data_IF_263325494213
#
_entry.id   IF_263325494213
#
_cell.length_a   1.000
_cell.length_b   1.000
_cell.length_c   1.000
_cell.angle_alpha   90.00
_cell.angle_beta   90.00
_cell.angle_gamma   90.00
#
_symmetry.space_group_name_H-M   'P 1'
#
loop_
_entity.id
_entity.type
_entity.pdbx_description
1 polymer ?
#
# COMPACT_ATOMS: atom_id res chain seq x y z
N UNK A 1 34.74 -8.67 -15.08
CA UNK A 1 34.82 -9.12 -13.57
C UNK A 1 33.20 -9.12 -12.85
N UNK A 2 32.91 -10.31 -12.70
CA UNK A 2 31.89 -10.96 -11.86
C UNK A 2 32.16 -10.09 -10.31
N UNK A 3 30.97 -9.65 -10.21
CA UNK A 3 30.56 -8.61 -9.18
C UNK A 3 29.51 -9.48 -8.25
N UNK A 4 29.89 -10.75 -7.18
CA UNK A 4 29.00 -11.50 -6.45
C UNK A 4 28.03 -10.99 -6.30
N UNK A 5 27.03 -11.51 -6.02
CA UNK A 5 25.64 -11.21 -4.95
C UNK A 5 25.57 -11.59 -3.81
N UNK A 6 25.82 -10.56 -3.54
CA UNK A 6 25.45 -10.10 -1.80
C UNK A 6 24.00 -10.47 -1.80
N UNK A 7 22.94 -11.43 -1.51
CA UNK A 7 21.87 -11.47 -0.94
C UNK A 7 22.49 -12.19 1.03
N UNK A 8 22.48 -10.91 1.33
CA UNK A 8 22.71 -11.09 2.86
C UNK A 8 23.37 -9.89 3.73
N UNK A 9 22.22 -9.08 4.13
CA UNK A 9 21.96 -8.33 5.62
C UNK A 9 20.56 -7.90 5.35
N UNK A 10 19.77 -7.79 4.91
CA UNK A 10 18.27 -7.15 5.10
C UNK A 10 17.17 -7.53 6.11
N UNK A 11 17.51 -8.43 6.17
CA UNK A 11 16.27 -9.16 7.47
C UNK A 11 16.17 -8.56 8.78
N UNK A 12 17.31 -8.18 9.12
CA UNK A 12 17.37 -7.33 10.80
C UNK A 12 16.82 -5.92 10.38
N UNK A 13 17.47 -4.99 9.60
CA UNK A 13 17.31 -3.49 9.33
C UNK A 13 16.03 -3.75 8.62
N UNK A 14 15.22 -4.37 8.15
CA UNK A 14 13.49 -4.81 7.20
C UNK A 14 13.28 -4.72 9.13
N UNK A 15 13.25 -5.56 10.07
CA UNK A 15 12.36 -5.65 11.30
C UNK A 15 12.63 -4.93 12.00
N UNK A 16 13.65 -3.81 12.56
CA UNK A 16 13.96 -3.16 13.14
C UNK A 16 13.15 -1.74 12.55
N UNK A 17 12.94 -1.13 10.90
CA UNK A 17 12.19 -0.77 10.66
C UNK A 17 11.10 -1.01 10.54
N UNK A 18 10.20 -2.53 10.20
CA UNK A 18 9.25 -2.72 10.55
C UNK A 18 8.74 -2.17 12.05
N UNK A 19 9.66 -2.78 13.38
CA UNK A 19 9.53 -1.97 14.92
C UNK A 19 9.44 -0.34 14.93
N UNK A 20 10.07 0.03 14.11
CA UNK A 20 10.10 1.44 14.60
C UNK A 20 9.18 2.36 13.83
N UNK A 21 8.65 1.69 12.45
CA UNK A 21 7.83 2.12 11.87
C UNK A 21 6.51 1.63 12.85
N UNK A 22 6.28 0.93 13.42
CA UNK A 22 5.32 -0.39 14.33
C UNK A 22 5.05 1.12 15.96
N UNK A 23 6.31 1.22 15.86
CA UNK A 23 5.99 2.50 16.70
C UNK A 23 5.95 4.03 16.66
N UNK A 24 6.44 4.36 15.24
CA UNK A 24 5.70 5.28 14.62
C UNK A 24 4.43 5.54 14.21
N UNK A 25 3.92 4.42 13.77
CA UNK A 25 2.60 4.32 13.74
C UNK A 25 1.64 4.23 14.23
N UNK A 26 1.98 3.81 15.79
CA UNK A 26 1.07 3.74 17.17
C UNK A 26 1.25 5.11 17.13
N UNK A 27 2.03 6.16 17.04
CA UNK A 27 2.37 7.36 18.06
C UNK A 27 1.09 8.86 16.66
N UNK A 28 1.01 8.29 15.29
CA UNK A 28 0.39 9.05 14.53
C UNK A 28 -1.11 8.53 13.70
N UNK A 29 -1.89 8.52 14.91
CA UNK A 29 -3.34 8.43 14.80
C UNK A 29 -3.83 9.62 15.22
N UNK A 30 -3.82 10.56 14.25
CA UNK A 30 -4.68 12.13 14.26
C UNK A 30 -5.68 12.30 12.74
N UNK A 31 -6.60 12.01 12.29
CA UNK A 31 -7.35 12.03 11.97
C UNK A 31 -8.89 11.69 12.24
N UNK A 32 -9.82 12.26 12.97
CA UNK A 32 -11.25 11.41 13.16
C UNK A 32 -11.80 10.56 11.94
N UNK A 33 -11.54 10.88 11.08
CA UNK A 33 -11.52 10.24 9.52
C UNK A 33 -10.73 10.91 8.66
N UNK A 34 -9.57 10.19 8.15
CA UNK A 34 -9.36 10.83 6.61
C UNK A 34 -10.36 10.71 5.33
N UNK A 35 -10.81 11.81 5.29
CA UNK A 35 -11.84 11.51 4.63
C UNK A 35 -11.36 11.49 3.08
N UNK A 36 -11.77 10.12 2.58
CA UNK A 36 -11.30 10.30 1.53
C UNK A 36 -11.36 11.30 0.33
N UNK A 37 -10.32 11.63 -0.29
CA UNK A 37 -10.47 12.51 -1.11
C UNK A 37 -11.68 12.00 -2.23
N UNK A 38 -13.02 13.62 -2.82
CA UNK A 38 -13.78 13.18 -3.46
C UNK A 38 -13.42 12.18 -4.77
N UNK A 39 -12.50 12.28 -5.16
CA UNK A 39 -11.65 11.90 -6.46
C UNK A 39 -11.60 9.96 -5.75
N UNK A 40 -11.20 9.84 -5.10
CA UNK A 40 -11.12 8.78 -4.52
C UNK A 40 -12.30 7.89 -4.03
N UNK A 41 -13.00 8.65 -3.52
CA UNK A 41 -14.51 8.02 -3.44
C UNK A 41 -15.34 7.91 -4.79
N UNK A 42 -14.76 9.10 -5.65
CA UNK A 42 -15.79 8.38 -7.10
C UNK A 42 -14.55 7.24 -7.52
N UNK A 43 -13.59 7.59 -7.56
CA UNK A 43 -13.16 6.07 -8.61
C UNK A 43 -13.37 4.82 -7.53
N UNK A 44 -13.58 4.95 -6.48
CA UNK A 44 -13.88 3.60 -5.77
C UNK A 44 -15.58 3.50 -6.18
N UNK A 45 -16.10 4.30 -6.08
CA UNK A 45 -17.84 4.43 -6.88
C UNK A 45 -18.15 3.86 -7.99
N UNK A 46 -16.65 4.35 -9.31
CA UNK A 46 -17.39 4.28 -10.66
C UNK A 46 -16.41 2.98 -11.33
N UNK A 47 -15.33 2.60 -10.63
CA UNK A 47 -14.31 2.11 -11.99
C UNK A 47 -14.04 0.76 -10.71
N UNK A 48 -14.15 0.98 -9.84
CA UNK A 48 -13.94 -1.10 -9.11
C UNK A 48 -14.68 -1.53 -9.91
N UNK A 49 -14.64 -2.39 -10.74
CA UNK A 49 -14.63 -3.34 -11.97
C UNK A 49 -16.23 -4.03 -11.37
N UNK A 50 -16.96 -3.90 -12.02
CA UNK A 50 -18.60 -5.07 -11.51
C UNK A 50 -18.09 -6.81 -11.80
N UNK A 51 -17.09 -6.91 -12.11
CA UNK A 51 -16.00 -8.19 -12.03
C UNK A 51 -15.83 -8.81 -10.47
N UNK A 52 -14.87 -7.69 -9.96
CA UNK A 52 -14.76 -7.96 -8.88
C UNK A 52 -15.73 -7.37 -7.56
N UNK A 53 -16.68 -6.55 -8.00
CA UNK A 53 -18.10 -6.61 -7.37
C UNK A 53 -19.32 -7.00 -7.35
N UNK A 54 -19.51 -8.07 -6.68
CA UNK A 54 -20.83 -8.88 -5.74
C UNK A 54 -21.04 -7.31 -5.00
N UNK A 55 -22.04 -6.70 -5.03
CA UNK A 55 -22.70 -5.78 -3.92
C UNK A 55 -22.64 -6.97 -2.83
N UNK A 56 -22.05 -6.31 -1.50
CA UNK A 56 -22.17 -7.10 -0.47
C UNK A 56 -23.73 -7.51 -0.17
N UNK A 57 -24.12 -8.53 -0.45
CA UNK A 57 -25.55 -9.04 0.00
C UNK A 57 -25.44 -9.27 1.57
N UNK A 58 -25.73 -8.38 2.38
CA UNK A 58 -25.85 -8.50 3.70
C UNK A 58 -26.37 -9.77 4.34
N UNK A 59 -26.86 -10.68 3.48
CA UNK A 59 -27.08 -12.06 4.48
C UNK A 59 -26.09 -13.17 3.43
N UNK A 60 -25.04 -12.51 3.15
CA UNK A 60 -23.97 -13.30 2.61
C UNK A 60 -22.84 -13.11 3.78
N UNK A 61 -21.96 -13.96 3.67
CA UNK A 61 -20.62 -14.15 4.80
C UNK A 61 -19.76 -13.99 4.14
N UNK A 62 -18.58 -12.89 4.97
CA UNK A 62 -17.55 -11.97 4.28
C UNK A 62 -16.46 -12.48 5.55
N UNK A 63 -16.42 -13.42 5.75
CA UNK A 63 -14.73 -14.49 6.28
C UNK A 63 -13.55 -13.18 6.29
N UNK A 64 -13.14 -13.12 5.25
CA UNK A 64 -12.23 -12.00 4.88
C UNK A 64 -12.04 -11.21 5.55
N UNK A 65 -13.04 -10.30 5.12
CA UNK A 65 -13.63 -9.07 5.21
C UNK A 65 -13.47 -8.02 6.85
N UNK A 66 -14.37 -9.75 7.80
CA UNK A 66 -14.55 -9.72 8.81
C UNK A 66 -12.87 -10.03 9.99
N UNK A 67 -12.04 -10.40 9.09
CA UNK A 67 -11.16 -10.92 9.86
C UNK A 67 -9.83 -9.76 9.70
N UNK A 68 -9.91 -9.20 8.41
CA UNK A 68 -9.23 -7.92 8.69
C UNK A 68 -9.65 -6.61 9.28
N UNK A 69 -10.88 -6.60 9.13
CA UNK A 69 -11.93 -5.56 10.11
C UNK A 69 -11.38 -5.68 11.94
N UNK A 70 -11.55 -6.92 11.90
CA UNK A 70 -11.00 -7.22 13.29
C UNK A 70 -9.55 -6.89 13.56
N UNK A 71 -8.93 -7.29 13.06
CA UNK A 71 -7.39 -6.87 12.84
C UNK A 71 -7.22 -5.15 12.80
N UNK A 72 -8.17 -4.56 12.05
CA UNK A 72 -7.84 -3.16 12.23
C UNK A 72 -8.61 -2.83 13.58
N UNK A 73 -9.34 -3.25 14.21
CA UNK A 73 -10.45 -2.70 15.43
C UNK A 73 -9.38 -2.92 16.29
N UNK A 74 -9.00 -3.96 16.50
CA UNK A 74 -7.85 -4.60 17.45
C UNK A 74 -6.63 -3.61 17.66
N UNK A 75 -6.30 -3.64 16.89
CA UNK A 75 -5.19 -2.93 16.66
C UNK A 75 -5.52 -0.86 17.01
N UNK A 76 -6.52 -0.53 16.81
CA UNK A 76 -7.44 0.51 17.26
C UNK A 76 -7.17 1.56 15.96
N UNK A 77 -7.60 1.12 14.62
CA UNK A 77 -7.50 2.35 13.47
C UNK A 77 -9.06 2.51 13.24
N UNK A 78 -8.85 3.50 12.83
CA UNK A 78 -10.19 4.31 12.31
C UNK A 78 -10.08 4.57 11.16
N UNK A 79 -11.26 3.86 10.33
CA UNK A 79 -11.59 3.17 8.87
C UNK A 79 -13.08 3.48 8.43
N UNK A 80 -13.11 3.71 7.74
CA UNK A 80 -14.50 3.85 6.60
C UNK A 80 -14.49 2.29 6.06
N UNK A 81 -15.95 1.64 6.30
CA UNK A 81 -16.38 0.54 5.55
C UNK A 81 -17.30 1.03 4.47
N UNK A 82 -16.38 0.86 3.42
CA UNK A 82 -17.65 0.70 2.47
C UNK A 82 -18.09 -0.49 1.79
N UNK A 83 -19.73 -0.55 2.39
CA UNK A 83 -20.46 -1.66 2.82
C UNK A 83 -20.66 -2.41 1.12
N UNK A 84 -20.99 -1.37 0.20
CA UNK A 84 -21.02 -2.35 -1.39
C UNK A 84 -19.67 -2.93 -2.06
N UNK A 85 -18.53 -3.11 -1.34
CA UNK A 85 -17.51 -3.41 -2.42
C UNK A 85 -16.90 -4.18 -1.12
N UNK A 86 -17.24 -4.72 -0.39
CA UNK A 86 -16.35 -5.51 0.76
C UNK A 86 -14.93 -4.89 0.57
N UNK A 87 -14.66 -3.60 1.28
CA UNK A 87 -13.60 -2.86 1.16
C UNK A 87 -13.46 -2.19 2.27
N UNK A 88 -12.66 -2.17 3.21
CA UNK A 88 -12.02 -0.84 4.03
C UNK A 88 -11.23 -0.09 3.80
N UNK A 89 -11.09 1.48 3.93
CA UNK A 89 -10.72 2.29 3.96
C UNK A 89 -10.10 3.30 4.41
N UNK A 90 -9.31 3.90 4.54
CA UNK A 90 -8.36 4.58 5.44
C UNK A 90 -7.35 5.91 5.18
N UNK A 91 -7.21 7.27 5.53
CA UNK A 91 -5.93 7.49 5.65
C UNK A 91 -4.85 7.21 6.25
N UNK A 92 -3.16 7.59 5.88
CA UNK A 92 -2.10 6.97 6.61
C UNK A 92 -1.13 8.36 6.79
N UNK A 93 -0.64 8.30 7.38
CA UNK A 93 0.64 9.27 7.41
C UNK A 93 1.86 8.43 8.10
N UNK A 94 2.60 8.38 6.76
CA UNK A 94 4.30 7.49 7.35
C UNK A 94 4.93 9.28 7.43
N UNK A 95 6.41 8.25 7.29
CA UNK A 95 7.42 9.18 7.58
C UNK A 95 7.61 10.69 6.35
N UNK A 96 7.27 10.13 5.35
CA UNK A 96 7.61 10.58 3.80
C UNK A 96 6.14 11.18 3.69
N UNK A 97 5.23 11.34 3.99
CA UNK A 97 4.21 11.66 3.44
C UNK A 97 2.83 11.24 3.89
N UNK A 98 1.74 11.41 3.50
CA UNK A 98 0.24 10.86 3.41
C UNK A 98 -0.19 10.40 2.28
N UNK A 99 -1.16 9.53 2.39
CA UNK A 99 -1.36 8.57 1.18
C UNK A 99 -2.69 8.19 2.05
N UNK A 100 -3.51 7.26 0.94
CA UNK A 100 -4.98 6.60 1.14
C UNK A 100 -4.34 5.13 1.38
N UNK A 101 -5.36 4.45 1.99
CA UNK A 101 -5.27 3.13 1.80
C UNK A 101 -6.83 2.29 1.99
N UNK A 102 -6.46 1.44 1.60
CA UNK A 102 -7.82 -0.05 1.05
C UNK A 102 -7.59 -1.23 1.66
N UNK A 103 -7.94 -1.55 2.41
CA UNK A 103 -8.29 -3.31 2.23
C UNK A 103 -9.85 -3.95 1.65
N UNK A 104 -8.95 -4.64 0.04
CA UNK A 104 -9.98 -4.99 -0.63
C UNK A 104 -9.79 -6.50 -0.34
N UNK A 105 -11.67 -7.23 -0.55
CA UNK A 105 -11.26 -8.44 0.14
C UNK A 105 -12.26 -8.89 -1.14
N UNK A 106 -11.43 -10.11 -2.02
CA UNK A 106 -12.30 -11.04 -2.73
C UNK A 106 -12.56 -12.54 -2.85
N UNK A 107 -14.26 -12.09 -1.80
CA UNK A 107 -14.24 -13.68 -0.76
C UNK A 107 -14.39 -14.64 -1.78
N UNK A 108 -15.06 -14.20 -2.84
CA UNK A 108 -14.93 -15.77 -3.57
C UNK A 108 -13.79 -16.33 -4.57
N UNK A 109 -12.85 -15.67 -4.86
CA UNK A 109 -11.62 -15.90 -5.16
C UNK A 109 -10.87 -16.70 -3.56
N UNK A 110 -11.50 -16.25 -2.68
CA UNK A 110 -10.19 -16.33 -1.24
C UNK A 110 -9.02 -15.12 -1.16
N UNK A 111 -9.10 -14.05 -1.70
CA UNK A 111 -8.28 -13.59 -1.68
C UNK A 111 -8.39 -11.95 -0.97
N UNK A 112 -7.48 -11.27 -0.36
CA UNK A 112 -7.41 -10.20 0.63
C UNK A 112 -6.21 -9.85 -0.41
N UNK A 113 -6.29 -7.94 -0.18
CA UNK A 113 -5.87 -6.75 -1.15
C UNK A 113 -5.53 -5.96 -0.24
N UNK A 114 -3.92 -5.53 0.01
CA UNK A 114 -4.49 -3.73 0.76
C UNK A 114 -3.45 -3.31 -0.37
N UNK A 115 -3.99 -1.68 -0.48
CA UNK A 115 -3.45 -1.14 -1.48
C UNK A 115 -2.91 0.19 -0.53
N UNK A 116 -1.65 0.88 -0.88
CA UNK A 116 -1.29 2.31 -0.77
C UNK A 116 -1.41 2.90 -1.74
N UNK A 117 -2.64 3.85 -1.78
CA UNK A 117 -2.66 4.63 -2.93
C UNK A 117 -2.41 6.25 -3.10
N UNK A 118 -1.70 7.17 -3.99
CA UNK A 118 -1.21 8.66 -3.90
C UNK A 118 -1.63 8.90 -3.90
N UNK A 119 -2.25 9.98 -2.83
CA UNK A 119 -3.58 11.19 -2.87
C UNK A 119 -4.17 11.74 -4.06
N UNK A 120 -2.55 12.48 -4.36
CA UNK A 120 -2.83 13.36 -5.78
C UNK A 120 -2.50 13.04 -7.12
N UNK A 121 -2.45 11.83 -6.92
CA UNK A 121 -1.76 11.51 -8.48
C UNK A 121 -0.21 11.85 -9.18
N UNK A 122 -0.25 11.07 -10.16
CA UNK A 122 0.88 11.96 -10.70
C UNK A 122 0.83 12.75 -12.21
N UNK A 123 1.46 14.21 -12.05
CA UNK A 123 1.04 14.99 -13.10
C UNK A 123 1.68 14.24 -14.55
N UNK A 124 0.79 14.37 -15.17
CA UNK A 124 0.71 14.18 -16.78
C UNK A 124 2.44 14.17 -17.34
N UNK A 125 3.19 14.93 -16.98
CA UNK A 125 4.40 15.04 -17.52
C UNK A 125 5.60 14.22 -16.83
N UNK A 126 5.43 13.49 -15.89
CA UNK A 126 5.96 12.73 -14.67
C UNK A 126 5.86 11.52 -14.72
N UNK A 127 4.23 11.17 -15.85
CA UNK A 127 4.07 9.71 -16.36
C UNK A 127 5.38 8.48 -16.59
N UNK A 128 5.89 9.31 -17.70
CA UNK A 128 6.91 8.57 -18.20
C UNK A 128 8.10 8.00 -17.10
N UNK A 129 8.67 9.34 -17.31
CA UNK A 129 9.88 9.08 -15.91
C UNK A 129 9.14 8.48 -14.46
N UNK A 130 8.08 8.19 -13.92
CA UNK A 130 7.84 7.46 -12.77
C UNK A 130 7.57 6.02 -13.51
N UNK A 131 7.35 5.46 -14.01
CA UNK A 131 7.01 4.37 -15.09
C UNK A 131 8.47 3.89 -15.36
N UNK A 132 9.51 4.74 -15.45
CA UNK A 132 10.97 4.16 -15.36
C UNK A 132 10.99 3.39 -14.33
N UNK A 133 11.19 4.61 -13.14
CA UNK A 133 11.64 4.16 -11.86
C UNK A 133 10.55 3.35 -10.82
N UNK A 134 9.34 3.36 -11.05
CA UNK A 134 8.69 1.94 -10.62
C UNK A 134 8.95 0.29 -11.28
N UNK A 135 9.16 0.50 -12.51
CA UNK A 135 9.91 -0.65 -13.20
C UNK A 135 11.21 -1.45 -12.52
N UNK A 136 11.63 -0.30 -12.10
CA UNK A 136 13.24 -0.70 -11.85
C UNK A 136 13.00 -0.83 -10.09
N UNK A 137 12.21 -0.51 -9.26
CA UNK A 137 11.73 -0.59 -8.20
C UNK A 137 11.02 -2.05 -7.74
N UNK A 138 10.61 -2.04 -9.27
CA UNK A 138 9.02 -3.54 -8.92
C UNK A 138 10.24 -4.79 -8.99
N UNK A 139 11.78 -4.56 -9.62
CA UNK A 139 12.76 -5.90 -9.94
C UNK A 139 13.60 -6.10 -8.77
N UNK A 140 14.04 -5.11 -8.13
CA UNK A 140 13.73 -4.99 -6.75
C UNK A 140 13.46 -6.18 -5.46
N UNK A 141 11.86 -5.52 -5.52
CA UNK A 141 10.93 -6.11 -4.56
C UNK A 141 10.82 -7.70 -4.34
N UNK A 142 10.54 -7.92 -3.29
CA UNK A 142 10.10 -9.50 -2.94
C UNK A 142 9.01 -9.68 -2.60
N UNK A 143 7.95 -8.32 -2.35
CA UNK A 143 6.62 -8.26 -1.58
C UNK A 143 5.90 -7.69 -2.58
N UNK A 144 5.06 -7.86 -2.95
CA UNK A 144 4.04 -6.45 -3.50
C UNK A 144 4.85 -5.37 -4.87
N UNK A 145 4.01 -4.52 -5.19
CA UNK A 145 4.47 -4.07 -6.63
C UNK A 145 4.05 -2.69 -6.57
N UNK A 146 4.42 -1.99 -7.47
CA UNK A 146 3.79 -0.66 -7.80
C UNK A 146 3.00 -0.73 -8.91
N UNK A 147 2.00 0.14 -8.92
CA UNK A 147 0.61 0.32 -10.09
C UNK A 147 0.41 1.18 -10.36
N UNK A 148 0.67 1.61 -12.11
CA UNK A 148 0.40 3.20 -12.44
C UNK A 148 -0.54 2.76 -13.04
N UNK A 149 -1.75 3.58 -13.02
CA UNK A 149 -3.09 4.14 -14.39
C UNK A 149 -2.10 5.41 -14.98
N UNK A 150 -1.47 5.24 -16.13
CA UNK A 150 -1.10 5.95 -17.16
C UNK A 150 -1.94 6.88 -17.62
N UNK A 151 -3.62 6.69 -17.42
CA UNK A 151 -4.74 7.31 -17.98
C UNK A 151 -5.14 8.66 -17.45
N UNK A 152 -4.73 8.77 -15.82
CA UNK A 152 -4.91 9.60 -15.01
C UNK A 152 -4.39 9.84 -13.97
N UNK A 153 -3.52 8.92 -13.88
CA UNK A 153 -1.52 9.06 -13.35
C UNK A 153 -1.76 8.03 -11.65
N UNK A 154 -2.48 7.72 -11.32
CA UNK A 154 -3.12 6.96 -10.27
C UNK A 154 -1.50 5.62 -9.87
N UNK A 155 -1.44 6.00 -8.64
CA UNK A 155 -0.40 5.39 -8.24
C UNK A 155 -0.53 4.66 -6.87
N UNK A 156 -0.51 3.07 -7.22
CA UNK A 156 -0.60 2.37 -6.25
C UNK A 156 0.16 1.39 -6.03
N UNK A 157 0.37 1.03 -4.98
CA UNK A 157 0.95 -0.14 -4.11
C UNK A 157 0.74 -1.32 -3.67
N UNK A 158 0.73 -2.33 -3.82
CA UNK A 158 -0.45 -3.75 -4.01
C UNK A 158 0.26 -4.57 -3.17
N UNK A 159 -0.15 -5.08 -2.13
CA UNK A 159 0.62 -6.58 -1.55
C UNK A 159 -1.11 -7.22 -1.41
N UNK A 160 -1.11 -8.60 -2.14
CA UNK A 160 -2.14 -9.30 -1.50
C UNK A 160 -1.91 -10.90 -1.45
N UNK A 161 -2.49 -11.19 -0.86
CA UNK A 161 -2.73 -12.96 -0.07
C UNK A 161 -3.92 -13.50 -1.41
N UNK A 162 -3.38 -14.62 -1.53
CA UNK A 162 -4.23 -15.52 -2.12
C UNK A 162 -4.23 -16.94 -1.31
N UNK A 163 -5.42 -17.34 -0.54
CA UNK A 163 -5.84 -17.51 0.43
C UNK A 163 -6.20 -19.49 0.60
N UNK A 164 -6.86 -19.53 -0.78
CA UNK A 164 -6.40 -21.40 -0.93
C UNK A 164 -7.49 -22.04 0.10
N UNK A 165 -8.61 -21.39 0.40
CA UNK A 165 -9.68 -21.42 1.37
C UNK A 165 -8.96 -21.78 3.44
N UNK A 166 -7.80 -21.02 3.22
CA UNK A 166 -7.13 -20.71 4.44
C UNK A 166 -7.57 -19.37 5.21
N UNK A 167 -8.21 -19.39 6.24
CA UNK A 167 -8.32 -18.59 7.12
C UNK A 167 -7.14 -17.89 7.71
N UNK A 168 -6.77 -16.58 7.69
CA UNK A 168 -5.79 -15.45 7.93
C UNK A 168 -5.85 -15.49 9.05
N UNK A 169 -4.42 -15.85 9.51
CA UNK A 169 -3.96 -15.30 11.44
C UNK A 169 -3.91 -13.47 11.02
N UNK A 170 -3.92 -13.32 12.16
CA UNK A 170 -4.06 -11.57 12.60
C UNK A 170 -2.23 -11.12 12.28
N UNK A 171 -1.13 -12.29 12.63
CA UNK A 171 -0.30 -11.85 12.32
C UNK A 171 -0.10 -12.18 11.29
N UNK A 172 -0.79 -12.62 9.85
CA UNK A 172 -0.89 -13.16 8.00
C UNK A 172 -1.17 -11.43 7.88
N UNK A 173 -2.55 -10.92 8.24
CA UNK A 173 -2.66 -9.29 7.80
C UNK A 173 -1.65 -8.58 8.18
N UNK A 174 -1.28 -8.58 9.63
CA UNK A 174 -0.34 -7.53 9.85
C UNK A 174 0.41 -7.50 9.17
N UNK A 175 1.68 -8.62 8.89
CA UNK A 175 2.50 -8.60 8.26
C UNK A 175 2.50 -7.99 6.65
N UNK A 176 1.32 -8.40 5.88
CA UNK A 176 1.01 -7.83 4.65
C UNK A 176 0.94 -6.42 4.72
N UNK A 177 -0.01 -5.89 5.75
CA UNK A 177 -0.53 -4.60 5.82
C UNK A 177 1.21 -3.42 6.23
N UNK A 178 1.44 -4.05 6.85
CA UNK A 178 3.11 -3.63 7.08
C UNK A 178 4.37 -3.45 6.60
N UNK A 179 4.18 -4.37 5.81
CA UNK A 179 5.43 -4.75 4.78
C UNK A 179 4.57 -3.35 3.51
N UNK A 180 3.91 -3.74 3.30
CA UNK A 180 3.06 -2.32 2.15
C UNK A 180 2.91 -1.14 2.91
N UNK A 181 3.27 -0.28 3.70
CA UNK A 181 3.01 0.57 4.06
C UNK A 181 4.15 0.95 4.60
N UNK A 182 5.29 -0.01 4.95
CA UNK A 182 6.90 0.24 4.96
C UNK A 182 7.36 0.73 3.54
N UNK A 183 6.90 -0.12 2.76
CA UNK A 183 7.76 -0.11 0.93
C UNK A 183 6.73 1.25 0.49
N UNK A 184 5.93 1.60 1.11
CA UNK A 184 5.49 2.84 0.15
C UNK A 184 6.29 4.12 0.95
N UNK A 185 6.22 3.90 2.11
CA UNK A 185 6.37 5.50 2.63
C UNK A 185 8.46 5.92 2.77
N UNK A 186 8.46 4.14 1.99
CA UNK A 186 10.34 4.58 1.98
C UNK A 186 10.68 5.14 0.55
N UNK A 187 9.29 4.11 -0.38
CA UNK A 187 9.84 4.78 -2.23
C UNK A 187 8.79 6.47 -2.11
N UNK A 188 8.17 6.93 -1.45
CA UNK A 188 6.87 8.36 -1.32
C UNK A 188 8.48 9.12 -1.67
N UNK A 189 9.66 8.91 -0.82
CA UNK A 189 10.61 9.78 -0.67
C UNK A 189 10.95 10.33 -2.42
N UNK A 190 11.45 9.19 -3.10
CA UNK A 190 11.68 8.98 -4.32
C UNK A 190 10.81 9.47 -5.49
N UNK A 191 9.68 9.07 -5.18
CA UNK A 191 8.27 9.69 -6.05
C UNK A 191 8.25 10.86 -6.05
N UNK A 192 8.18 11.47 -4.78
CA UNK A 192 7.98 12.89 -4.76
C UNK A 192 9.49 14.07 -5.07
N UNK A 193 10.80 13.21 -5.15
CA UNK A 193 12.03 13.76 -5.39
C UNK A 193 11.70 13.61 -6.93
N UNK A 194 10.89 12.77 -8.06
CA UNK A 194 10.93 12.94 -9.27
C UNK A 194 9.65 14.12 -9.85
N UNK A 195 8.61 14.27 -8.72
CA UNK A 195 7.81 14.94 -9.10
C UNK A 195 8.13 16.57 -8.94
N UNK A 196 9.09 16.45 -8.07
CA UNK A 196 9.98 18.14 -7.86
C UNK A 196 10.86 17.92 -8.77
N UNK A 197 10.87 17.26 -9.82
CA UNK A 197 12.29 17.16 -11.06
C UNK A 197 13.49 16.66 -10.83
N UNK A 198 13.74 15.76 -9.89
CA UNK A 198 14.74 15.03 -9.50
C UNK A 198 15.08 13.74 -10.70
N UNK A 199 16.43 13.27 -11.23
CA UNK A 199 16.09 12.44 -11.87
C UNK A 199 15.91 11.19 -11.66
N UNK A 200 15.70 10.02 -12.01
CA UNK A 200 15.26 8.90 -11.64
C UNK A 200 16.37 7.91 -10.70
N UNK A 201 17.77 8.33 -10.99
CA UNK A 201 19.21 7.54 -10.55
C UNK A 201 18.66 8.28 -9.32
N UNK A 202 19.14 9.96 -9.14
CA UNK A 202 19.36 10.47 -7.93
C UNK A 202 17.95 10.03 -6.87
N UNK A 203 16.63 9.98 -7.56
CA UNK A 203 15.43 9.44 -6.30
C UNK A 203 15.97 7.74 -5.86
N UNK A 204 16.67 6.95 -6.92
CA UNK A 204 17.14 5.87 -6.11
C UNK A 204 18.16 5.71 -5.24
N UNK A 205 19.08 7.09 -5.55
CA UNK A 205 20.39 7.07 -4.60
C UNK A 205 19.83 7.54 -2.98
N UNK A 206 18.48 8.10 -3.18
CA UNK A 206 18.10 9.26 -1.80
C UNK A 206 17.29 7.46 -1.02
N UNK A 207 16.61 6.86 -1.69
CA UNK A 207 15.79 5.66 -1.00
C UNK A 207 17.11 4.70 -0.62
N UNK A 208 18.30 4.58 -1.23
CA UNK A 208 19.54 3.79 -0.84
C UNK A 208 19.85 4.78 0.73
N UNK A 209 20.18 5.66 0.36
CA UNK A 209 20.55 6.56 1.68
C UNK A 209 20.37 6.59 2.59
N UNK A 210 18.63 6.58 2.47
CA UNK A 210 18.16 6.77 3.60
C UNK A 210 17.69 5.00 4.66
N UNK A 211 17.80 4.42 3.55
CA UNK A 211 17.79 2.82 4.30
C UNK A 211 18.93 2.40 5.27
N UNK A 212 20.71 3.41 4.70
CA UNK A 212 21.83 3.36 5.57
C UNK A 212 21.70 4.17 6.85
N UNK A 213 21.01 4.72 7.38
CA UNK A 213 20.98 6.02 8.51
C UNK A 213 19.87 5.48 9.43
N UNK A 214 18.80 4.45 9.04
CA UNK A 214 17.90 3.87 9.98
C UNK A 214 18.22 2.07 10.64
#
# INVERSE_FOLDING_TARGET
MRGRFRQDSSSLDDQKLLADLSSHLRTHTFSSTPELNPRFKEYLTQYIPETIDQKIDPMKDYPLLKSAKEYLENDGWTFELLESHSTIAFGFEGRNGKWHCMVQTREKENQLIFYSSLENGIPEEMIEKLMRFITIVNYRLVVGNFEMDISDGELNYKTALDLDEITPSQSLIRNMIQTNLATFDRHLLGIKAIIEGASVDSALDAIELDSVEN
#
